data_IF_643396859079
#
_entry.id   IF_643396859079
#
_cell.length_a   1.000
_cell.length_b   1.000
_cell.length_c   1.000
_cell.angle_alpha   90.00
_cell.angle_beta   90.00
_cell.angle_gamma   90.00
#
_symmetry.space_group_name_H-M   'P 1'
#
loop_
_entity.id
_entity.type
_entity.pdbx_description
1 polymer ?
#
# COMPACT_ATOMS: atom_id res chain seq x y z
N UNK A 1 35.39 43.95 -25.83
CA UNK A 1 35.41 42.26 -25.84
C UNK A 1 35.24 41.63 -26.88
N UNK A 2 36.69 40.49 -26.95
CA UNK A 2 36.45 39.77 -28.24
C UNK A 2 35.23 38.07 -27.77
N UNK A 3 34.77 38.13 -29.16
CA UNK A 3 33.76 37.21 -29.05
C UNK A 3 34.85 35.95 -30.39
N UNK A 4 34.90 34.96 -29.47
CA UNK A 4 35.49 33.50 -29.95
C UNK A 4 34.62 32.75 -30.53
N UNK A 5 34.30 32.59 -31.62
CA UNK A 5 33.81 31.54 -32.73
C UNK A 5 34.90 30.43 -33.07
N UNK A 6 34.49 28.68 -32.28
CA UNK A 6 35.00 28.03 -32.53
C UNK A 6 34.38 27.17 -33.54
N UNK A 7 34.78 26.75 -34.90
CA UNK A 7 34.15 25.77 -35.58
C UNK A 7 34.80 24.40 -35.03
N UNK A 8 34.14 23.39 -35.17
CA UNK A 8 34.49 22.03 -34.95
C UNK A 8 33.79 21.12 -35.65
N UNK A 9 34.54 21.25 -36.72
CA UNK A 9 33.44 19.75 -37.91
C UNK A 9 34.02 18.62 -37.63
N UNK A 10 32.88 17.54 -37.41
CA UNK A 10 32.32 16.20 -37.45
C UNK A 10 33.00 15.77 -38.67
N UNK A 11 33.94 15.22 -38.77
CA UNK A 11 34.64 14.32 -39.71
C UNK A 11 33.73 12.85 -39.90
N UNK A 12 33.13 12.56 -41.01
CA UNK A 12 32.35 11.20 -41.03
C UNK A 12 32.99 9.85 -40.97
N UNK A 13 32.86 9.39 -39.97
CA UNK A 13 32.97 7.76 -39.83
C UNK A 13 31.74 7.26 -40.30
N UNK A 14 31.73 6.27 -41.59
CA UNK A 14 30.62 5.81 -41.82
C UNK A 14 30.85 4.39 -41.02
N UNK A 15 30.55 4.32 -39.44
CA UNK A 15 30.01 3.01 -39.04
C UNK A 15 29.42 2.32 -39.40
N UNK A 16 29.44 1.18 -40.06
CA UNK A 16 28.67 -0.07 -40.78
C UNK A 16 27.44 -0.45 -40.39
N UNK A 17 26.44 -0.40 -40.40
CA UNK A 17 25.00 0.09 -39.99
C UNK A 17 24.39 -1.11 -39.48
N UNK A 18 25.20 -2.88 -39.58
CA UNK A 18 24.72 -3.89 -39.51
C UNK A 18 24.81 -4.77 -38.45
N UNK A 19 25.28 -4.60 -37.50
CA UNK A 19 25.87 -5.18 -36.28
C UNK A 19 25.34 -4.81 -35.33
N UNK A 20 24.60 -3.44 -35.28
CA UNK A 20 23.53 -2.57 -33.63
C UNK A 20 22.24 -3.17 -33.98
N UNK A 21 22.09 -3.93 -34.55
CA UNK A 21 20.91 -4.49 -34.93
C UNK A 21 19.92 -5.49 -33.97
N UNK A 22 20.87 -6.37 -33.19
CA UNK A 22 20.38 -7.31 -32.62
C UNK A 22 20.86 -7.60 -31.30
N UNK A 23 21.42 -6.77 -30.78
CA UNK A 23 21.36 -6.31 -28.92
C UNK A 23 20.34 -5.43 -28.39
N UNK A 24 19.56 -4.72 -28.72
CA UNK A 24 18.63 -4.15 -28.05
C UNK A 24 17.29 -4.86 -27.38
N UNK A 25 16.36 -6.02 -27.92
CA UNK A 25 15.41 -6.09 -27.00
C UNK A 25 15.19 -7.15 -25.85
N UNK A 26 16.66 -7.50 -25.50
CA UNK A 26 16.96 -7.56 -23.63
C UNK A 26 16.71 -6.81 -22.49
N UNK A 27 17.04 -5.29 -23.31
CA UNK A 27 16.87 -4.63 -21.97
C UNK A 27 15.89 -4.01 -21.69
N UNK A 28 14.56 -4.16 -22.05
CA UNK A 28 13.14 -3.79 -21.44
C UNK A 28 12.29 -4.51 -20.81
N UNK A 29 12.94 -5.83 -20.66
CA UNK A 29 11.90 -6.60 -19.90
C UNK A 29 12.07 -6.73 -18.27
N UNK A 30 13.22 -5.16 -17.74
CA UNK A 30 13.44 -5.37 -16.54
C UNK A 30 12.35 -4.47 -15.95
N UNK A 31 11.23 -4.14 -16.21
CA UNK A 31 10.39 -3.29 -15.54
C UNK A 31 9.39 -3.05 -14.79
N UNK A 32 8.75 -4.47 -14.84
CA UNK A 32 7.54 -4.81 -14.03
C UNK A 32 7.80 -6.12 -12.66
N UNK A 33 8.69 -5.63 -11.87
CA UNK A 33 8.45 -6.88 -11.10
C UNK A 33 6.98 -6.28 -10.16
N UNK A 34 6.06 -6.53 -10.83
CA UNK A 34 4.52 -6.77 -10.14
C UNK A 34 5.03 -7.37 -8.70
N UNK A 35 4.57 -6.15 -7.66
CA UNK A 35 5.09 -6.78 -6.37
C UNK A 35 3.24 -8.33 -6.19
N UNK A 36 4.59 -9.29 -5.57
CA UNK A 36 3.16 -10.05 -4.95
C UNK A 36 1.74 -9.63 -4.35
N UNK A 37 0.79 -9.85 -4.53
CA UNK A 37 -0.06 -9.09 -3.64
C UNK A 37 -0.09 -9.05 -2.35
N UNK A 38 0.34 -9.87 -1.67
CA UNK A 38 1.02 -10.17 -0.29
C UNK A 38 2.12 -9.04 0.12
N UNK A 39 2.74 -9.01 -1.08
CA UNK A 39 4.35 -8.09 -0.46
C UNK A 39 3.62 -6.64 -0.80
N UNK A 40 3.02 -6.52 -1.46
CA UNK A 40 2.27 -5.14 -1.74
C UNK A 40 1.20 -4.70 -0.17
N UNK A 41 0.84 -5.90 0.33
CA UNK A 41 0.24 -5.60 1.58
C UNK A 41 1.20 -5.28 2.83
N UNK A 42 1.94 -6.07 2.97
CA UNK A 42 3.35 -5.93 3.46
C UNK A 42 3.76 -4.65 4.06
N UNK A 43 3.93 -4.22 2.75
CA UNK A 43 4.71 -2.90 2.49
C UNK A 43 3.92 -1.70 2.71
N UNK A 44 2.28 -1.78 2.63
CA UNK A 44 1.39 -0.76 2.85
C UNK A 44 0.89 -0.49 4.46
N UNK A 45 1.59 -2.09 4.70
CA UNK A 45 1.41 -2.49 6.45
C UNK A 45 2.47 -1.60 7.40
N UNK A 46 3.54 -2.22 6.53
CA UNK A 46 5.08 -1.75 7.76
C UNK A 46 5.46 -0.54 8.00
N UNK A 47 4.81 0.93 7.84
CA UNK A 47 5.13 1.44 8.73
C UNK A 47 3.90 1.80 9.89
N UNK A 48 3.14 1.39 10.47
CA UNK A 48 2.06 1.61 11.09
C UNK A 48 2.23 0.73 12.33
N UNK A 49 2.65 0.24 13.35
CA UNK A 49 2.17 -0.23 14.95
C UNK A 49 1.10 -0.51 15.39
N UNK A 50 0.44 -1.75 14.53
CA UNK A 50 -0.46 -1.94 15.27
C UNK A 50 -1.11 -2.90 16.39
N UNK A 51 0.29 -2.67 17.49
CA UNK A 51 0.61 -3.19 19.13
C UNK A 51 -0.61 -2.07 19.67
N UNK A 52 -1.29 -2.60 20.43
CA UNK A 52 -1.88 -1.84 21.60
C UNK A 52 -2.85 -1.24 20.82
N UNK A 53 -3.60 -1.56 19.67
CA UNK A 53 -4.73 -1.20 18.46
C UNK A 53 -5.62 -2.45 18.84
N UNK A 54 -7.30 -1.93 18.96
CA UNK A 54 -8.67 -2.51 18.98
C UNK A 54 -8.24 -3.11 17.73
N UNK A 55 -8.99 -4.51 17.63
CA UNK A 55 -8.88 -5.33 16.52
C UNK A 55 -9.11 -4.92 15.31
N UNK A 56 -10.91 -4.23 15.39
CA UNK A 56 -11.15 -3.59 14.39
C UNK A 56 -10.75 -2.44 14.39
N UNK A 57 -10.19 -1.68 14.65
CA UNK A 57 -9.42 -0.26 13.94
C UNK A 57 -8.41 -0.98 13.48
N UNK A 58 -7.51 -2.44 14.09
CA UNK A 58 -6.52 -2.41 13.09
C UNK A 58 -7.17 -2.80 11.41
N UNK A 59 -7.98 -3.73 11.86
CA UNK A 59 -8.57 -4.78 10.30
C UNK A 59 -8.86 -3.21 9.45
N UNK A 60 -9.95 -2.28 10.19
CA UNK A 60 -9.93 -1.09 9.23
C UNK A 60 -8.97 0.01 8.72
N UNK A 61 -7.63 -0.11 9.54
CA UNK A 61 -6.29 0.79 9.11
C UNK A 61 -5.97 0.13 8.40
N UNK A 62 -5.96 -1.39 8.05
CA UNK A 62 -5.18 -1.91 7.20
C UNK A 62 -5.58 -1.90 6.06
N UNK A 63 -7.08 -2.35 5.96
CA UNK A 63 -7.45 -2.22 4.71
C UNK A 63 -7.60 -0.60 3.72
N UNK A 64 -7.61 0.01 4.73
CA UNK A 64 -7.83 1.63 4.00
C UNK A 64 -6.29 1.40 3.11
N UNK A 65 -5.11 1.16 4.02
CA UNK A 65 -3.95 1.27 3.35
C UNK A 65 -3.39 0.59 2.49
N UNK A 66 -4.23 -0.77 2.65
CA UNK A 66 -3.89 -1.59 1.13
C UNK A 66 -4.74 -1.23 -0.16
N UNK A 67 -6.09 -0.58 0.38
CA UNK A 67 -6.60 0.09 -1.14
C UNK A 67 -5.82 1.18 -0.98
N UNK A 68 -5.15 1.91 -0.66
CA UNK A 68 -4.76 3.46 -0.87
C UNK A 68 -3.57 2.50 -1.79
N UNK A 69 -2.77 2.07 -1.21
CA UNK A 69 -1.65 1.84 -1.97
C UNK A 69 -1.51 0.69 -3.30
N UNK A 70 -2.34 -0.36 -3.13
CA UNK A 70 -2.33 -1.30 -3.62
C UNK A 70 -3.65 -1.58 -4.73
N UNK A 71 -5.08 -0.94 -4.08
CA UNK A 71 -6.23 -0.89 -4.63
C UNK A 71 -7.04 -1.71 -3.95
N UNK A 72 -8.45 -1.45 -4.47
CA UNK A 72 -9.25 -2.08 -3.87
C UNK A 72 -10.12 -3.41 -3.47
N UNK A 73 -9.59 -4.44 -5.25
CA UNK A 73 -9.39 -5.70 -4.80
C UNK A 73 -8.30 -6.51 -3.94
N UNK A 74 -7.26 -5.87 -3.98
CA UNK A 74 -6.23 -6.51 -3.04
C UNK A 74 -6.51 -6.56 -1.68
N UNK A 75 -7.64 -5.35 -1.02
CA UNK A 75 -7.92 -4.88 0.10
C UNK A 75 -8.65 -5.86 0.46
N UNK A 76 -9.59 -6.48 -1.00
CA UNK A 76 -10.96 -7.30 -0.45
C UNK A 76 -9.87 -8.39 -0.70
N UNK A 77 -9.33 -8.69 -1.06
CA UNK A 77 -8.63 -10.10 -0.92
C UNK A 77 -7.95 -10.41 0.28
N UNK A 78 -7.05 -9.67 0.36
CA UNK A 78 -5.95 -9.91 2.14
C UNK A 78 -7.12 -9.61 3.14
N UNK A 79 -8.25 -9.17 3.43
CA UNK A 79 -9.64 -8.88 4.42
C UNK A 79 -9.83 -10.31 4.48
N UNK A 80 -10.92 -11.14 2.95
CA UNK A 80 -11.18 -12.50 2.50
C UNK A 80 -10.38 -13.73 2.97
N UNK A 81 -8.95 -13.39 2.55
CA UNK A 81 -7.98 -14.45 2.86
C UNK A 81 -7.51 -14.61 4.75
N UNK A 82 -7.83 -13.82 5.12
CA UNK A 82 -7.78 -13.69 6.71
C UNK A 82 -8.60 -14.65 7.30
N UNK A 83 -10.12 -14.46 6.76
CA UNK A 83 -11.15 -14.97 7.34
C UNK A 83 -11.52 -16.18 6.44
N UNK A 84 -10.80 -16.68 5.88
CA UNK A 84 -10.83 -18.04 5.21
C UNK A 84 -9.40 -18.73 5.76
N UNK A 85 -8.88 -18.10 6.38
CA UNK A 85 -7.39 -18.89 6.81
C UNK A 85 -7.86 -19.59 8.21
N UNK A 86 -8.30 -18.37 8.93
CA UNK A 86 -9.37 -18.28 10.27
C UNK A 86 -10.52 -19.50 9.66
N UNK A 87 -11.49 -19.49 8.87
CA UNK A 87 -12.13 -20.62 8.74
C UNK A 87 -11.60 -21.65 8.69
N UNK A 88 -10.61 -22.62 8.31
CA UNK A 88 -9.70 -23.44 7.91
C UNK A 88 -8.73 -23.69 9.34
N UNK A 89 -8.64 -22.78 10.26
CA UNK A 89 -7.59 -22.79 11.40
C UNK A 89 -8.20 -22.76 12.41
N UNK A 90 -7.44 -21.55 13.39
CA UNK A 90 -8.29 -21.91 14.80
C UNK A 90 -8.68 -20.76 15.18
N UNK A 91 -9.22 -19.64 13.83
CA UNK A 91 -9.20 -18.46 14.02
C UNK A 91 -10.70 -18.32 14.05
N UNK A 92 -11.78 -17.53 14.73
CA UNK A 92 -12.88 -17.00 14.83
C UNK A 92 -13.56 -16.32 13.29
N UNK A 93 -13.85 -16.32 12.13
CA UNK A 93 -14.37 -16.11 11.27
C UNK A 93 -15.52 -14.82 11.13
N UNK A 94 -14.59 -13.42 11.99
CA UNK A 94 -15.39 -12.96 11.68
C UNK A 94 -16.62 -11.65 11.03
N UNK A 95 -17.41 -11.60 10.72
CA UNK A 95 -18.51 -11.08 10.32
C UNK A 95 -18.02 -9.46 10.67
N UNK A 96 -17.38 -9.53 11.49
CA UNK A 96 -17.01 -7.84 11.98
C UNK A 96 -15.94 -7.08 11.44
N UNK A 97 -14.67 -8.26 11.43
CA UNK A 97 -13.54 -8.66 10.74
C UNK A 97 -13.94 -7.49 9.46
N UNK A 98 -14.11 -8.12 8.29
CA UNK A 98 -15.49 -7.76 7.11
C UNK A 98 -15.54 -6.79 6.61
N UNK A 99 -16.73 -6.00 8.34
CA UNK A 99 -17.16 -4.71 7.95
C UNK A 99 -16.54 -3.97 8.32
N UNK A 100 -15.38 -4.36 9.38
CA UNK A 100 -14.46 -3.27 9.54
C UNK A 100 -13.37 -3.19 8.46
N UNK A 101 -13.03 -3.89 7.70
CA UNK A 101 -12.05 -3.78 6.14
C UNK A 101 -13.05 -3.34 5.28
N UNK A 102 -14.15 -3.16 4.98
CA UNK A 102 -14.94 -2.87 3.79
C UNK A 102 -15.35 -1.29 4.33
N UNK A 103 -15.20 -0.78 6.18
CA UNK A 103 -15.28 0.69 6.64
C UNK A 103 -13.91 1.75 5.75
N UNK A 104 -13.02 0.84 6.02
CA UNK A 104 -11.38 1.42 5.88
C UNK A 104 -11.54 1.15 4.11
N UNK A 105 -12.02 0.62 3.42
CA UNK A 105 -11.64 1.13 1.85
C UNK A 105 -12.82 2.19 1.80
N UNK A 106 -13.91 2.26 2.66
CA UNK A 106 -15.11 3.22 2.23
C UNK A 106 -14.19 4.45 2.81
N UNK A 107 -13.62 4.63 3.62
CA UNK A 107 -12.78 6.05 4.60
C UNK A 107 -11.76 5.80 3.44
N UNK A 108 -10.93 5.03 3.13
CA UNK A 108 -9.87 5.75 1.78
C UNK A 108 -10.32 5.79 0.23
N UNK A 109 -11.47 5.74 -0.01
CA UNK A 109 -11.66 6.29 -0.94
C UNK A 109 -12.49 7.23 -0.74
N UNK A 110 -13.09 8.00 0.39
CA UNK A 110 -13.57 9.02 0.71
C UNK A 110 -12.21 10.28 0.30
N UNK A 111 -11.20 10.07 1.66
CA UNK A 111 -9.74 10.55 1.37
C UNK A 111 -9.14 11.18 0.10
N UNK A 112 -9.55 9.87 -0.96
CA UNK A 112 -9.02 10.65 -2.29
C UNK A 112 -10.12 11.43 -3.15
N UNK A 113 -11.13 11.45 -3.02
CA UNK A 113 -11.72 12.51 -3.24
C UNK A 113 -11.38 13.90 -3.56
N UNK A 114 -11.47 14.77 -4.21
CA UNK A 114 -10.41 15.89 -4.16
C UNK A 114 -12.14 17.61 -3.49
N UNK A 115 -13.66 16.61 -3.70
CA UNK A 115 -14.60 17.27 -3.55
C UNK A 115 -15.11 16.98 -2.30
N UNK A 116 -14.87 15.44 -1.70
CA UNK A 116 -14.92 15.17 -0.74
C UNK A 116 -14.51 16.15 0.95
N UNK A 117 -13.72 16.35 0.91
CA UNK A 117 -12.95 17.82 1.30
C UNK A 117 -13.11 19.38 1.36
N UNK A 118 -14.41 19.70 0.25
CA UNK A 118 -14.86 20.79 0.19
C UNK A 118 -15.80 21.25 0.78
N UNK A 119 -16.71 20.11 1.44
CA UNK A 119 -17.39 20.36 2.07
C UNK A 119 -17.37 20.48 3.38
N UNK A 120 -16.82 19.68 4.22
CA UNK A 120 -15.80 19.82 5.83
C UNK A 120 -14.53 20.63 5.81
N UNK A 121 -13.94 21.25 5.05
CA UNK A 121 -12.79 22.01 5.05
C UNK A 121 -11.57 21.22 5.53
N UNK A 122 -11.43 20.16 5.44
CA UNK A 122 -10.84 19.37 5.62
C UNK A 122 -9.60 19.42 4.33
N UNK A 123 -8.52 19.51 3.90
CA UNK A 123 -7.79 19.49 2.94
C UNK A 123 -7.55 18.12 2.30
N UNK A 124 -7.33 17.59 0.94
CA UNK A 124 -6.96 16.26 0.39
C UNK A 124 -5.58 15.59 1.04
N UNK A 125 -5.04 14.72 1.81
CA UNK A 125 -4.09 14.38 2.29
C UNK A 125 -2.88 14.50 0.75
N UNK A 126 -2.32 15.49 0.89
CA UNK A 126 -0.71 15.40 0.25
C UNK A 126 -0.03 14.71 0.27
N UNK A 127 0.26 13.34 1.72
CA UNK A 127 1.59 13.28 2.15
C UNK A 127 0.80 11.50 2.63
N UNK A 128 1.82 10.47 2.27
CA UNK A 128 1.55 9.65 3.22
C UNK A 128 1.46 9.19 4.47
N UNK A 129 2.15 10.57 5.46
CA UNK A 129 1.62 10.51 6.95
C UNK A 129 0.05 11.29 6.95
N UNK A 130 -0.06 12.33 6.24
CA UNK A 130 -1.35 12.95 6.10
C UNK A 130 -2.47 11.90 6.04
N UNK A 131 -2.50 10.88 5.07
CA UNK A 131 -3.41 10.74 4.47
C UNK A 131 -3.66 9.12 5.82
N UNK A 132 -2.31 8.71 6.54
CA UNK A 132 -2.70 7.62 7.38
C UNK A 132 -3.39 8.34 8.24
N UNK A 133 -2.83 9.58 9.09
CA UNK A 133 -3.56 10.40 10.40
C UNK A 133 -5.18 10.39 9.73
N UNK A 134 -5.39 10.98 8.50
CA UNK A 134 -6.82 10.90 7.90
C UNK A 134 -8.01 9.93 7.81
N UNK A 135 -6.93 8.57 7.74
CA UNK A 135 -7.45 6.87 8.13
C UNK A 135 -7.61 7.09 9.10
N UNK A 136 -7.15 6.74 10.17
CA UNK A 136 -7.02 6.49 11.37
C UNK A 136 -8.30 7.33 12.29
N UNK A 137 -8.75 8.55 11.91
CA UNK A 137 -9.87 9.36 12.35
C UNK A 137 -10.74 8.70 11.92
N UNK A 138 -10.95 8.79 10.79
CA UNK A 138 -12.68 7.86 9.68
C UNK A 138 -12.35 6.58 10.79
N UNK A 139 -11.38 5.94 11.01
CA UNK A 139 -11.29 4.27 11.68
C UNK A 139 -12.05 4.34 12.59
N UNK A 140 -11.19 5.38 14.01
CA UNK A 140 -11.88 6.08 15.07
C UNK A 140 -13.32 6.25 14.91
N UNK A 141 -13.65 6.84 14.16
CA UNK A 141 -15.42 6.79 14.19
C UNK A 141 -16.39 6.14 13.77
N UNK A 142 -15.72 4.97 12.73
CA UNK A 142 -16.35 4.58 11.99
C UNK A 142 -16.89 2.97 13.78
N UNK A 143 -15.57 2.81 14.38
CA UNK A 143 -15.93 2.04 15.28
C UNK A 143 -15.61 2.46 16.97
N UNK A 144 -16.15 3.35 17.48
CA UNK A 144 -15.79 3.81 18.35
C UNK A 144 -15.78 3.26 19.55
N UNK A 145 -16.94 1.75 19.61
CA UNK A 145 -16.86 0.91 20.31
C UNK A 145 -15.50 -0.27 20.50
N UNK A 146 -14.79 -0.04 19.84
CA UNK A 146 -14.02 -0.67 19.33
C UNK A 146 -12.96 -1.44 20.81
N UNK A 147 -13.07 0.28 21.71
CA UNK A 147 -12.60 0.08 22.82
C UNK A 147 -13.14 -0.88 24.13
N UNK A 148 -14.64 -1.96 23.85
CA UNK A 148 -15.01 -2.95 24.73
C UNK A 148 -14.21 -4.38 24.36
N UNK A 149 -13.68 -4.05 23.00
CA UNK A 149 -13.30 -5.19 22.51
C UNK A 149 -11.96 -5.26 23.31
N UNK A 150 -11.03 -5.90 23.97
CA UNK A 150 -9.70 -5.91 24.64
C UNK A 150 -8.83 -5.65 23.55
N UNK A 151 -7.86 -4.73 23.67
CA UNK A 151 -6.89 -5.32 22.35
C UNK A 151 -6.19 -6.30 22.52
N UNK A 152 -5.98 -6.70 21.55
CA UNK A 152 -5.03 -8.11 21.10
C UNK A 152 -3.98 -7.85 21.60
N UNK A 153 -3.79 -8.81 22.97
CA UNK A 153 -2.79 -9.04 23.25
C UNK A 153 -1.24 -9.49 21.93
N UNK A 154 -0.55 -8.63 22.34
CA UNK A 154 0.67 -9.30 20.89
C UNK A 154 0.97 -10.54 20.51
N UNK A 155 0.57 -11.11 19.65
CA UNK A 155 0.66 -12.48 19.38
C UNK A 155 2.34 -12.83 20.15
N UNK A 156 2.24 -13.98 20.49
CA UNK A 156 3.48 -14.46 20.98
C UNK A 156 4.45 -14.56 20.07
N UNK A 157 5.89 -14.02 19.98
CA UNK A 157 6.43 -13.38 18.88
C UNK A 157 7.08 -14.76 18.63
N UNK A 158 6.40 -15.21 17.40
CA UNK A 158 6.54 -16.41 16.55
C UNK A 158 8.25 -16.65 16.50
N UNK A 159 8.70 -17.62 17.59
CA UNK A 159 10.10 -17.99 17.77
C UNK A 159 10.25 -18.31 15.86
N UNK A 160 11.17 -17.78 15.74
CA UNK A 160 11.89 -18.33 14.18
C UNK A 160 12.89 -18.86 15.07
N UNK A 161 12.73 -20.02 15.14
CA UNK A 161 14.09 -21.22 15.27
C UNK A 161 14.26 -21.45 14.11
N UNK A 162 15.49 -20.78 14.11
CA UNK A 162 16.61 -20.86 12.78
C UNK A 162 16.66 -22.66 13.04
N UNK A 163 16.63 -23.05 11.95
CA UNK A 163 16.46 -24.00 11.39
C UNK A 163 18.55 -23.83 10.76
N UNK A 164 19.24 -24.17 11.22
CA UNK A 164 20.50 -24.12 10.58
C UNK A 164 20.74 -25.70 9.78
#
# INVERSE_FOLDING_TARGET
MKSYWFPMGFAGHRVSSWVLALAIPLATLSGCASLSPTACARHAMAPVDFAGMYDKQAHCIASGLIDQQCGARYARMAGVGKEWLDAFGAGDASRGDLRADADGRACAAQLRQPNATAQSGAETPTSPDAFRAALAVCCEQRWPDSRRDTPRPPAPAARRDAAD
#
